data_IF_061876283788
#
_entry.id   IF_061876283788
#
_cell.length_a   1.000
_cell.length_b   1.000
_cell.length_c   1.000
_cell.angle_alpha   90.00
_cell.angle_beta   90.00
_cell.angle_gamma   90.00
#
_symmetry.space_group_name_H-M   'P 1'
#
loop_
_entity.id
_entity.type
_entity.pdbx_description
1 polymer ?
#
# COMPACT_ATOMS: atom_id res chain seq x y z
N UNK A 1 -33.52 21.81 -13.92
CA UNK A 1 -32.10 21.67 -12.91
C UNK A 1 -32.02 20.06 -12.86
N UNK A 2 -31.15 19.98 -13.56
CA UNK A 2 -30.67 18.47 -13.76
C UNK A 2 -29.31 18.26 -13.34
N UNK A 3 -29.05 17.46 -12.77
CA UNK A 3 -27.82 17.34 -11.71
C UNK A 3 -26.61 17.11 -13.03
N UNK A 4 -25.42 17.42 -12.95
CA UNK A 4 -24.06 17.23 -13.62
C UNK A 4 -23.62 16.30 -13.12
N UNK A 5 -23.67 15.27 -13.27
CA UNK A 5 -22.54 13.86 -13.24
C UNK A 5 -21.20 14.72 -12.87
N UNK A 6 -20.27 14.37 -12.18
CA UNK A 6 -19.37 14.80 -12.25
C UNK A 6 -17.99 14.10 -13.07
N UNK A 7 -17.65 14.59 -14.02
CA UNK A 7 -16.70 14.12 -15.19
C UNK A 7 -15.25 14.09 -13.93
N UNK A 8 -14.72 13.25 -13.73
CA UNK A 8 -13.33 13.41 -12.89
C UNK A 8 -12.41 12.69 -13.96
N UNK A 9 -11.76 14.19 -14.78
CA UNK A 9 -10.87 14.19 -15.88
C UNK A 9 -9.22 13.39 -14.91
N UNK A 10 -9.18 11.90 -15.15
CA UNK A 10 -8.00 11.62 -14.97
C UNK A 10 -6.70 11.95 -15.80
N UNK A 11 -6.01 13.46 -15.59
CA UNK A 11 -4.73 13.59 -16.18
C UNK A 11 -3.91 12.91 -15.42
N UNK A 12 -3.48 11.91 -15.88
CA UNK A 12 -2.61 10.75 -15.86
C UNK A 12 -1.50 11.86 -16.82
N UNK A 13 -0.50 12.76 -16.48
CA UNK A 13 0.79 12.79 -17.23
C UNK A 13 1.76 11.70 -16.56
N UNK A 14 1.88 10.42 -17.41
CA UNK A 14 2.64 9.65 -18.14
C UNK A 14 4.08 10.82 -18.14
N UNK A 15 4.81 10.99 -17.73
CA UNK A 15 6.16 11.35 -18.05
C UNK A 15 6.91 10.27 -18.79
N UNK A 16 6.95 9.66 -19.80
CA UNK A 16 7.58 8.09 -20.09
C UNK A 16 9.30 8.93 -20.06
N UNK A 17 9.68 8.27 -18.86
CA UNK A 17 11.32 8.16 -18.54
C UNK A 17 12.08 7.71 -20.19
N UNK A 18 13.18 7.78 -20.23
CA UNK A 18 14.09 7.52 -21.28
C UNK A 18 14.83 5.83 -20.38
N UNK A 19 14.22 5.14 -21.74
CA UNK A 19 14.67 3.88 -21.81
C UNK A 19 15.49 3.33 -20.34
N UNK A 20 14.78 2.59 -19.54
CA UNK A 20 15.20 2.07 -18.18
C UNK A 20 16.79 1.12 -19.42
N UNK A 21 17.74 0.96 -18.38
CA UNK A 21 18.72 0.09 -18.90
C UNK A 21 18.12 -1.63 -18.34
N UNK A 22 19.16 -2.19 -19.13
CA UNK A 22 18.86 -3.87 -19.23
C UNK A 22 18.06 -4.40 -17.70
N UNK A 23 16.93 -5.09 -18.64
CA UNK A 23 16.10 -5.56 -17.37
C UNK A 23 17.28 -6.95 -16.34
N UNK A 24 16.64 -6.95 -14.97
CA UNK A 24 17.94 -7.77 -14.48
C UNK A 24 17.01 -9.33 -14.25
N UNK A 25 17.79 -10.35 -15.37
CA UNK A 25 17.40 -11.33 -14.77
C UNK A 25 17.35 -11.92 -13.81
N UNK A 26 15.61 -12.32 -13.46
CA UNK A 26 15.29 -13.14 -12.53
C UNK A 26 16.06 -14.29 -11.84
N UNK A 27 16.83 -14.00 -11.57
CA UNK A 27 17.44 -15.55 -10.76
C UNK A 27 16.34 -16.43 -10.68
N UNK A 28 15.80 -17.55 -11.27
CA UNK A 28 15.24 -18.36 -11.08
C UNK A 28 15.92 -19.20 -9.74
N UNK A 29 16.10 -19.47 -8.59
CA UNK A 29 16.62 -20.04 -7.59
C UNK A 29 15.97 -21.67 -8.03
N UNK A 30 16.50 -22.60 -8.41
CA UNK A 30 16.11 -23.92 -8.61
C UNK A 30 15.50 -24.79 -7.51
N UNK A 31 14.67 -24.96 -7.54
CA UNK A 31 13.85 -25.74 -6.73
C UNK A 31 13.58 -26.92 -7.36
N UNK A 32 14.24 -28.63 -6.98
CA UNK A 32 14.44 -29.68 -7.59
C UNK A 32 12.58 -30.09 -7.41
N UNK A 33 12.07 -31.46 -8.15
CA UNK A 33 10.48 -31.51 -8.33
C UNK A 33 9.80 -32.09 -7.47
N UNK A 34 9.16 -32.09 -6.82
CA UNK A 34 8.04 -32.38 -6.01
C UNK A 34 7.34 -32.75 -6.43
N UNK A 35 6.61 -34.04 -6.88
CA UNK A 35 5.48 -34.72 -6.86
C UNK A 35 4.33 -33.67 -6.79
N UNK A 36 3.39 -33.59 -8.10
CA UNK A 36 2.09 -33.19 -8.49
C UNK A 36 0.98 -33.69 -7.46
N UNK A 37 0.93 -33.22 -7.00
CA UNK A 37 -0.12 -33.27 -5.19
C UNK A 37 -1.21 -31.82 -5.74
N UNK A 38 -2.31 -33.08 -5.32
CA UNK A 38 -3.87 -32.15 -5.99
C UNK A 38 -4.07 -30.31 -6.04
N UNK A 39 -4.56 -29.92 -7.30
CA UNK A 39 -4.47 -28.10 -7.23
C UNK A 39 -5.24 -27.88 -6.31
N UNK A 40 -4.54 -27.14 -5.16
CA UNK A 40 -5.22 -26.03 -4.40
C UNK A 40 -6.06 -24.65 -5.21
N UNK A 41 -7.38 -24.45 -4.59
CA UNK A 41 -7.98 -23.45 -5.21
C UNK A 41 -7.99 -22.39 -3.84
N UNK A 42 -7.34 -21.70 -3.55
CA UNK A 42 -7.43 -20.77 -2.85
C UNK A 42 -8.84 -20.12 -2.97
N UNK A 43 -9.07 -18.91 -1.93
CA UNK A 43 -10.09 -18.04 -1.76
C UNK A 43 -10.14 -16.92 -3.18
N UNK A 44 -8.79 -17.38 -4.41
CA UNK A 44 -8.92 -16.70 -5.41
C UNK A 44 -9.85 -16.33 -6.48
N UNK A 45 -10.46 -17.66 -6.56
CA UNK A 45 -11.72 -17.52 -8.00
C UNK A 45 -13.21 -17.43 -7.68
N UNK A 46 -13.68 -16.33 -6.88
CA UNK A 46 -14.77 -16.08 -6.78
C UNK A 46 -15.62 -15.58 -7.93
N UNK A 47 -15.17 -14.52 -8.29
CA UNK A 47 -15.03 -13.64 -9.94
C UNK A 47 -14.16 -13.46 -10.51
N UNK A 48 -14.01 -13.34 -11.82
CA UNK A 48 -13.12 -13.25 -12.78
C UNK A 48 -13.75 -11.61 -12.76
N UNK A 49 -12.71 -10.96 -12.64
CA UNK A 49 -12.03 -9.76 -12.97
C UNK A 49 -11.69 -9.09 -14.60
N UNK A 50 -12.31 -8.37 -15.25
CA UNK A 50 -11.74 -7.62 -16.90
C UNK A 50 -11.90 -6.60 -16.41
N UNK A 51 -10.70 -5.79 -17.05
CA UNK A 51 -10.30 -4.70 -17.26
C UNK A 51 -10.54 -3.90 -18.22
N UNK A 52 -11.43 -3.26 -18.89
CA UNK A 52 -11.93 -2.36 -20.46
C UNK A 52 -11.35 -0.95 -20.12
N UNK A 53 -10.49 -0.23 -21.29
CA UNK A 53 -10.56 0.98 -21.47
C UNK A 53 -10.73 1.97 -22.43
N UNK A 54 -11.73 3.21 -22.10
CA UNK A 54 -11.94 3.72 -22.90
C UNK A 54 -11.29 5.18 -23.62
N UNK A 55 -10.20 4.82 -24.24
CA UNK A 55 -9.84 6.49 -24.88
C UNK A 55 -10.51 7.58 -25.11
N UNK A 56 -10.11 8.48 -24.42
CA UNK A 56 -10.50 10.32 -24.45
C UNK A 56 -10.86 10.51 -25.99
N UNK A 57 -9.78 10.29 -26.50
CA UNK A 57 -9.87 10.87 -27.95
C UNK A 57 -10.71 11.00 -28.62
N UNK A 58 -11.33 9.27 -28.80
CA UNK A 58 -12.17 8.51 -30.25
C UNK A 58 -13.77 7.55 -29.57
N UNK A 59 -13.15 8.07 -28.12
CA UNK A 59 -14.03 6.99 -27.63
C UNK A 59 -14.01 5.24 -27.47
N UNK A 60 -12.74 4.93 -28.22
CA UNK A 60 -12.67 3.95 -28.68
C UNK A 60 -12.03 3.31 -27.12
N UNK A 61 -13.13 1.85 -26.96
CA UNK A 61 -12.72 0.66 -26.19
C UNK A 61 -11.75 -0.28 -26.69
N UNK A 62 -11.11 -0.85 -25.63
CA UNK A 62 -9.98 -1.65 -26.01
C UNK A 62 -9.95 -2.71 -24.31
N UNK A 63 -10.04 -3.90 -25.02
CA UNK A 63 -9.93 -4.65 -23.69
C UNK A 63 -8.65 -4.88 -23.67
N UNK A 64 -8.58 -4.91 -21.64
CA UNK A 64 -7.22 -4.99 -21.31
C UNK A 64 -7.12 -6.57 -20.39
N UNK A 65 -8.07 -7.08 -20.90
CA UNK A 65 -8.36 -8.71 -20.14
C UNK A 65 -8.64 -8.81 -19.15
N UNK A 66 -8.27 -10.15 -18.25
CA UNK A 66 -8.66 -10.59 -16.85
C UNK A 66 -7.37 -9.42 -15.94
N UNK A 67 -7.55 -9.50 -15.29
CA UNK A 67 -7.06 -8.79 -13.86
C UNK A 67 -6.58 -10.09 -13.12
N UNK A 68 -4.94 -10.04 -13.08
CA UNK A 68 -4.56 -11.54 -11.92
C UNK A 68 -5.09 -10.98 -10.56
N UNK A 69 -5.57 -12.85 -10.31
CA UNK A 69 -6.33 -12.26 -8.55
C UNK A 69 -5.65 -12.02 -7.88
N UNK A 70 -4.00 -11.97 -7.97
CA UNK A 70 -3.18 -11.77 -6.84
C UNK A 70 -3.00 -10.32 -6.54
N UNK A 71 -3.68 -9.52 -7.70
CA UNK A 71 -4.16 -8.24 -7.05
C UNK A 71 -4.87 -7.79 -5.77
N UNK A 72 -6.15 -8.62 -5.78
CA UNK A 72 -7.29 -8.90 -4.61
C UNK A 72 -6.45 -9.23 -3.34
N UNK A 73 -5.60 -9.92 -3.86
CA UNK A 73 -5.05 -10.48 -2.04
C UNK A 73 -4.43 -9.09 -1.26
N UNK A 74 -4.04 -8.37 -2.08
CA UNK A 74 -3.87 -6.96 -0.74
C UNK A 74 -4.90 -6.20 -0.48
N UNK A 75 -6.47 -6.29 -0.82
CA UNK A 75 -7.69 -6.17 -0.47
C UNK A 75 -8.09 -7.25 0.46
N UNK A 76 -7.71 -8.39 0.55
CA UNK A 76 -7.99 -9.09 1.61
C UNK A 76 -7.44 -8.88 3.01
N UNK A 77 -6.30 -8.95 2.64
CA UNK A 77 -5.29 -8.57 3.66
C UNK A 77 -5.48 -7.39 4.51
N UNK A 78 -5.60 -6.15 3.98
CA UNK A 78 -6.25 -5.15 4.56
C UNK A 78 -8.14 -4.95 5.01
N UNK A 79 -8.85 -6.41 4.50
CA UNK A 79 -10.14 -6.54 4.98
C UNK A 79 -9.94 -7.63 6.30
N UNK A 80 -8.95 -8.49 6.06
CA UNK A 80 -8.44 -9.15 7.58
C UNK A 80 -7.79 -8.39 8.79
N UNK A 81 -6.97 -7.54 8.46
CA UNK A 81 -6.17 -6.87 9.36
C UNK A 81 -7.46 -5.65 10.01
N UNK A 82 -8.28 -5.02 9.24
CA UNK A 82 -9.20 -4.63 10.07
C UNK A 82 -10.62 -5.50 11.04
N UNK A 83 -10.50 -6.51 10.13
CA UNK A 83 -11.59 -7.92 10.70
C UNK A 83 -10.71 -7.77 12.26
N UNK A 84 -9.40 -8.17 12.40
CA UNK A 84 -8.89 -8.10 13.54
C UNK A 84 -8.52 -7.19 14.51
N UNK A 85 -8.32 -5.90 13.97
CA UNK A 85 -8.06 -5.09 14.91
C UNK A 85 -10.10 -4.83 15.53
N UNK A 86 -10.81 -4.82 14.79
CA UNK A 86 -12.52 -5.29 15.32
C UNK A 86 -13.01 -5.95 15.77
N UNK A 87 -12.13 -7.03 16.44
CA UNK A 87 -11.79 -8.33 17.38
C UNK A 87 -13.02 -9.24 16.51
N UNK A 88 -13.33 -9.16 14.91
CA UNK A 88 -14.20 -10.03 14.56
C UNK A 88 -13.51 -11.28 13.53
N UNK A 89 -12.09 -10.76 13.49
CA UNK A 89 -10.79 -11.67 13.26
C UNK A 89 -9.93 -12.23 14.30
N UNK A 90 -9.98 -13.65 14.84
CA UNK A 90 -8.65 -13.80 15.76
C UNK A 90 -7.09 -13.46 15.50
N UNK A 91 -6.39 -13.63 16.32
CA UNK A 91 -5.00 -13.15 15.98
C UNK A 91 -4.30 -14.18 14.76
N UNK A 92 -4.78 -15.53 14.79
CA UNK A 92 -4.69 -16.45 13.81
C UNK A 92 -5.28 -16.01 13.08
N UNK A 93 -4.98 -15.32 11.96
CA UNK A 93 -5.60 -14.73 10.57
C UNK A 93 -5.98 -16.36 9.59
N UNK A 94 -5.63 -17.30 10.00
CA UNK A 94 -5.74 -19.01 9.20
C UNK A 94 -7.18 -19.54 8.94
N UNK A 95 -7.86 -18.86 9.96
CA UNK A 95 -9.42 -19.04 9.91
C UNK A 95 -10.21 -18.07 9.74
N UNK A 96 -9.53 -16.94 9.23
CA UNK A 96 -10.40 -15.85 8.66
C UNK A 96 -11.23 -16.09 7.62
N UNK A 97 -12.92 -16.12 7.77
CA UNK A 97 -13.47 -16.36 6.33
C UNK A 97 -13.40 -15.19 5.62
N UNK A 98 -13.08 -14.57 4.45
CA UNK A 98 -13.08 -13.84 3.33
C UNK A 98 -14.56 -14.26 2.58
N UNK A 99 -14.77 -12.74 2.20
CA UNK A 99 -16.35 -13.06 1.08
C UNK A 99 -16.19 -11.85 0.24
N UNK A 100 -15.92 -11.72 -0.84
CA UNK A 100 -16.25 -10.65 -2.01
C UNK A 100 -17.25 -9.98 -2.47
N UNK A 101 -17.52 -9.15 -2.48
CA UNK A 101 -18.84 -8.50 -2.81
C UNK A 101 -18.80 -7.42 -3.90
N UNK A 102 -18.52 -8.02 -5.02
CA UNK A 102 -18.60 -6.49 -6.36
C UNK A 102 -19.77 -6.04 -6.09
N UNK A 103 -19.64 -4.70 -6.34
CA UNK A 103 -20.61 -3.79 -6.48
C UNK A 103 -21.35 -3.49 -7.65
N UNK A 104 -22.31 -3.49 -8.40
CA UNK A 104 -22.44 -3.49 -9.34
C UNK A 104 -23.16 -1.64 -10.20
N UNK A 105 -22.79 -0.78 -11.01
CA UNK A 105 -23.86 0.14 -11.59
C UNK A 105 -24.70 -0.29 -12.00
N UNK A 106 -25.85 0.53 -11.75
CA UNK A 106 -27.19 0.44 -12.52
C UNK A 106 -26.90 0.52 -14.17
N UNK A 107 -25.77 0.54 -15.03
CA UNK A 107 -25.70 0.32 -15.85
C UNK A 107 -26.42 -1.05 -16.65
N UNK A 108 -26.59 -0.79 -18.21
CA UNK A 108 -26.60 -1.75 -18.97
C UNK A 108 -25.87 -3.03 -19.23
N UNK A 109 -24.49 -2.37 -19.10
CA UNK A 109 -23.06 -3.39 -19.76
C UNK A 109 -22.73 -3.90 -18.45
N UNK A 110 -23.38 -4.03 -16.48
CA UNK A 110 -22.86 -3.97 -15.86
C UNK A 110 -21.57 -4.30 -15.40
N UNK A 111 -21.01 -2.57 -15.06
CA UNK A 111 -19.36 -2.14 -14.96
C UNK A 111 -19.67 -2.18 -13.32
N UNK A 112 -18.32 -2.56 -12.75
CA UNK A 112 -18.41 -2.12 -10.92
C UNK A 112 -18.46 -0.54 -10.69
N UNK A 113 -19.12 -0.43 -9.46
CA UNK A 113 -18.68 0.99 -8.85
C UNK A 113 -17.36 0.91 -7.98
N UNK A 114 -17.89 -0.61 -7.08
CA UNK A 114 -16.83 -0.52 -5.90
C UNK A 114 -16.07 -1.96 -5.85
N UNK A 115 -15.92 -2.32 -4.70
CA UNK A 115 -15.66 -3.70 -4.12
C UNK A 115 -15.85 -3.70 -2.32
N UNK A 116 -16.76 -4.62 -1.98
CA UNK A 116 -16.82 -4.80 -0.72
C UNK A 116 -15.94 -5.91 -0.17
N UNK A 117 -14.90 -6.25 0.59
CA UNK A 117 -14.78 -7.46 1.26
C UNK A 117 -14.81 -7.38 2.92
N UNK A 118 -15.52 -8.25 3.05
CA UNK A 118 -15.95 -8.93 4.29
C UNK A 118 -14.74 -9.87 4.89
N UNK A 119 -14.50 -9.54 6.35
CA UNK A 119 -13.69 -10.42 6.59
C UNK A 119 -14.09 -11.00 8.05
N UNK A 120 -14.04 -12.25 8.60
CA UNK A 120 -14.57 -12.56 10.24
C UNK A 120 -14.51 -13.96 10.64
N UNK A 121 -15.52 -14.66 11.65
CA UNK A 121 -15.53 -15.45 12.06
C UNK A 121 -16.76 -16.56 10.81
N UNK A 122 -17.54 -15.81 10.08
CA UNK A 122 -18.56 -16.27 9.29
C UNK A 122 -19.76 -16.13 10.27
N UNK A 123 -19.74 -15.86 12.23
CA UNK A 123 -20.91 -15.24 12.95
C UNK A 123 -21.00 -13.97 12.80
N UNK A 124 -19.11 -13.55 12.85
CA UNK A 124 -18.96 -11.78 13.00
C UNK A 124 -18.17 -11.62 12.01
N UNK A 125 -19.01 -10.84 11.01
CA UNK A 125 -17.84 -9.98 9.83
C UNK A 125 -17.91 -8.49 10.08
N UNK A 126 -16.30 -8.14 9.60
CA UNK A 126 -16.24 -6.46 9.62
C UNK A 126 -16.53 -6.47 8.02
N UNK A 127 -17.28 -5.38 7.25
CA UNK A 127 -16.83 -5.15 5.81
C UNK A 127 -16.19 -4.02 5.86
N UNK A 128 -14.96 -4.05 4.82
CA UNK A 128 -14.30 -2.92 4.46
C UNK A 128 -14.50 -2.51 2.77
N UNK A 129 -14.90 -1.08 2.48
CA UNK A 129 -14.99 -1.23 1.34
C UNK A 129 -14.16 -0.28 0.63
N UNK A 130 -13.78 -0.88 -0.79
CA UNK A 130 -12.92 0.05 -1.64
C UNK A 130 -13.54 0.48 -3.22
N UNK A 131 -13.23 1.60 -3.21
CA UNK A 131 -13.39 2.66 -4.22
C UNK A 131 -12.66 1.41 -5.21
N UNK A 132 -13.52 2.01 -6.65
CA UNK A 132 -12.67 0.92 -7.81
C UNK A 132 -11.52 1.50 -8.32
N UNK A 133 -10.98 2.78 -8.31
CA UNK A 133 -9.89 3.09 -8.22
C UNK A 133 -8.48 2.54 -7.38
N UNK A 134 -9.17 2.58 -6.00
CA UNK A 134 -8.40 1.91 -4.72
C UNK A 134 -8.07 0.59 -5.23
N UNK A 135 -9.22 -0.30 -5.54
CA UNK A 135 -9.06 -1.37 -5.78
C UNK A 135 -8.05 -2.11 -7.27
N UNK A 136 -8.63 -0.78 -7.95
CA UNK A 136 -7.85 -1.33 -9.32
C UNK A 136 -6.81 -0.28 -10.12
N UNK A 137 -6.66 0.33 -9.84
CA UNK A 137 -5.23 1.07 -10.12
C UNK A 137 -4.31 0.39 -10.29
N UNK A 138 -3.65 0.06 -9.46
CA UNK A 138 -2.24 -0.77 -9.91
C UNK A 138 -2.37 -1.78 -11.14
N UNK A 139 -3.65 -2.97 -11.00
CA UNK A 139 -3.95 -3.35 -12.35
C UNK A 139 -4.22 -3.23 -13.14
N UNK A 140 -5.30 -1.51 -13.63
CA UNK A 140 -5.23 -0.47 -14.22
C UNK A 140 -3.77 -0.18 -14.75
N UNK A 141 -2.74 0.10 -14.49
CA UNK A 141 -1.15 0.80 -14.92
C UNK A 141 -0.50 -0.49 -15.43
N UNK A 142 -0.56 -1.47 -14.95
CA UNK A 142 0.10 -2.67 -15.62
C UNK A 142 -0.63 -2.96 -17.06
N UNK A 143 -1.96 -3.17 -17.03
CA UNK A 143 -2.75 -3.58 -18.38
C UNK A 143 -2.51 -2.34 -19.10
N UNK A 144 -2.91 -1.02 -18.75
CA UNK A 144 -1.84 0.48 -19.33
C UNK A 144 -0.36 0.43 -19.95
N UNK A 145 0.16 -0.19 -19.51
CA UNK A 145 1.51 -0.41 -19.77
C UNK A 145 1.53 -1.09 -21.07
N UNK A 146 0.83 -2.38 -21.02
CA UNK A 146 1.16 -3.58 -22.25
C UNK A 146 0.10 -3.04 -23.32
N UNK A 147 -0.98 -1.46 -23.17
CA UNK A 147 -1.39 -1.21 -24.22
C UNK A 147 -0.40 -0.45 -25.28
N UNK A 148 0.41 0.18 -24.25
CA UNK A 148 1.15 1.08 -24.77
C UNK A 148 2.31 0.36 -25.49
N UNK A 149 2.06 -0.89 -25.00
CA UNK A 149 3.91 -1.42 -25.55
C UNK A 149 3.18 -2.27 -26.76
N UNK A 150 1.99 -2.72 -26.68
CA UNK A 150 1.28 -3.38 -27.96
C UNK A 150 1.01 -2.28 -29.16
N UNK A 151 1.42 -1.08 -28.82
CA UNK A 151 1.16 0.12 -29.96
C UNK A 151 -0.73 0.38 -30.09
N UNK A 152 -1.48 -0.33 -28.97
CA UNK A 152 -3.03 0.72 -28.86
C UNK A 152 -3.58 1.90 -28.19
N UNK A 153 -2.59 2.00 -27.53
CA UNK A 153 -2.43 3.32 -27.39
C UNK A 153 -0.91 4.03 -27.49
N UNK A 154 -0.93 5.32 -27.09
CA UNK A 154 0.45 6.29 -26.82
C UNK A 154 0.67 6.46 -25.05
N UNK A 155 1.42 6.98 -25.27
CA UNK A 155 1.73 7.37 -23.81
C UNK A 155 0.87 8.77 -23.86
N UNK A 156 0.71 9.50 -24.69
CA UNK A 156 -0.01 11.10 -24.79
C UNK A 156 -1.33 10.12 -24.54
N UNK A 157 -1.84 9.57 -24.56
CA UNK A 157 -3.39 8.91 -24.96
C UNK A 157 -3.85 8.36 -23.41
N UNK A 158 -5.08 10.03 -23.08
CA UNK A 158 -5.77 9.61 -22.24
C UNK A 158 -6.37 8.36 -22.07
N UNK A 159 -7.30 7.70 -21.36
CA UNK A 159 -8.10 6.95 -21.39
C UNK A 159 -8.82 6.95 -19.71
N UNK A 160 -10.22 6.04 -18.98
CA UNK A 160 -10.23 5.61 -18.50
C UNK A 160 -10.72 4.05 -18.27
N UNK A 161 -10.80 3.31 -17.66
CA UNK A 161 -11.02 2.36 -17.02
C UNK A 161 -12.01 1.89 -16.49
N UNK A 162 -12.71 0.81 -17.39
CA UNK A 162 -14.21 0.17 -16.67
C UNK A 162 -13.53 -1.14 -16.09
N UNK A 163 -14.44 -1.97 -14.91
CA UNK A 163 -14.25 -3.24 -14.18
C UNK A 163 -15.38 -4.03 -14.29
N UNK A 164 -15.57 -5.22 -15.00
CA UNK A 164 -16.29 -6.34 -14.90
C UNK A 164 -15.90 -7.26 -13.96
N UNK A 165 -17.11 -7.51 -13.07
CA UNK A 165 -17.06 -9.13 -12.62
C UNK A 165 -17.83 -9.87 -13.15
N UNK A 166 -17.28 -11.19 -13.06
CA UNK A 166 -18.38 -12.47 -13.29
C UNK A 166 -18.42 -13.44 -12.77
N UNK A 167 -19.42 -13.79 -11.82
CA UNK A 167 -18.83 -15.53 -11.16
C UNK A 167 -18.35 -16.27 -11.71
N UNK A 168 -16.45 -16.92 -11.47
CA UNK A 168 -16.06 -18.48 -11.87
C UNK A 168 -16.78 -19.19 -11.63
N UNK A 169 -17.25 -20.24 -12.87
CA UNK A 169 -17.35 -21.33 -13.14
C UNK A 169 -17.00 -22.19 -11.88
N UNK A 170 -16.01 -22.30 -11.23
CA UNK A 170 -15.82 -23.23 -10.59
C UNK A 170 -16.31 -22.94 -8.80
N UNK A 171 -16.49 -22.09 -8.68
CA UNK A 171 -17.88 -21.88 -7.68
C UNK A 171 -18.77 -22.31 -7.28
N UNK A 172 -19.71 -22.27 -8.75
CA UNK A 172 -20.97 -23.15 -8.90
C UNK A 172 -20.66 -24.75 -8.38
N UNK A 173 -19.34 -25.00 -8.79
CA UNK A 173 -19.21 -26.94 -8.58
C UNK A 173 -18.69 -26.76 -7.08
N UNK A 174 -18.47 -26.02 -6.63
CA UNK A 174 -17.60 -26.63 -4.83
C UNK A 174 -19.02 -26.18 -4.00
N UNK A 175 -19.47 -25.40 -4.00
CA UNK A 175 -20.94 -24.88 -2.90
C UNK A 175 -21.46 -26.02 -2.91
N UNK A 176 -21.72 -26.82 -4.03
CA UNK A 176 -22.44 -28.64 -3.86
C UNK A 176 -21.42 -29.21 -3.09
N UNK A 177 -20.18 -28.89 -2.79
CA UNK A 177 -19.05 -30.46 -2.57
C UNK A 177 -18.60 -29.96 -1.44
N UNK A 178 -19.15 -29.10 -0.55
CA UNK A 178 -18.95 -28.61 1.15
C UNK A 178 -17.41 -28.35 1.29
N UNK A 179 -16.58 -28.48 0.28
CA UNK A 179 -15.04 -28.82 0.45
C UNK A 179 -14.51 -26.70 0.45
N UNK A 180 -13.86 -26.99 1.91
CA UNK A 180 -13.37 -25.30 2.42
C UNK A 180 -12.51 -25.55 2.12
N UNK A 181 -11.19 -24.93 1.43
CA UNK A 181 -9.62 -24.60 1.55
C UNK A 181 -9.30 -23.58 2.53
N UNK A 182 -8.37 -23.26 3.36
CA UNK A 182 -7.62 -22.09 3.79
C UNK A 182 -6.32 -21.74 3.71
N UNK A 183 -6.11 -20.72 3.38
CA UNK A 183 -4.51 -20.31 3.03
C UNK A 183 -4.08 -20.15 4.31
N UNK A 184 -3.08 -20.99 4.79
CA UNK A 184 -1.79 -20.42 5.61
C UNK A 184 -1.44 -19.23 5.56
N UNK A 185 -1.74 -18.40 6.96
CA UNK A 185 -1.12 -17.61 7.30
C UNK A 185 -0.54 -17.65 8.43
N UNK A 186 0.76 -17.03 8.92
CA UNK A 186 1.66 -16.78 9.75
C UNK A 186 0.46 -15.35 10.57
N UNK A 187 -0.04 -16.17 11.72
CA UNK A 187 -0.37 -14.75 12.96
C UNK A 187 0.57 -14.01 13.25
N UNK A 188 0.07 -12.69 13.46
CA UNK A 188 0.65 -11.26 13.70
C UNK A 188 0.72 -11.60 14.76
N UNK A 189 2.31 -10.92 15.13
CA UNK A 189 3.35 -11.03 16.22
C UNK A 189 2.46 -10.22 17.34
N UNK A 190 1.35 -10.58 18.18
CA UNK A 190 0.39 -9.55 18.43
C UNK A 190 0.77 -9.65 20.16
N UNK A 191 1.82 -8.59 21.14
CA UNK A 191 1.63 -8.29 22.40
C UNK A 191 0.33 -8.06 23.06
N UNK A 192 -0.24 -8.96 23.90
CA UNK A 192 -1.48 -8.52 24.99
C UNK A 192 -1.02 -7.60 26.14
N UNK A 193 0.57 -7.21 26.27
CA UNK A 193 0.72 -6.31 27.25
C UNK A 193 0.80 -5.06 27.25
N UNK A 194 -0.27 -4.31 26.04
CA UNK A 194 -0.31 -2.69 25.96
C UNK A 194 -1.81 -2.21 26.28
N UNK A 195 -2.04 -0.89 26.80
CA UNK A 195 -3.30 -0.01 26.91
C UNK A 195 -2.88 0.78 26.18
N UNK A 196 -4.26 1.55 24.68
CA UNK A 196 -3.99 2.12 23.80
C UNK A 196 -3.76 3.78 24.84
N UNK A 197 -4.83 3.74 25.25
CA UNK A 197 -4.90 5.01 26.13
C UNK A 197 -3.54 5.21 26.60
N UNK A 198 -2.94 4.28 27.63
CA UNK A 198 -1.39 4.49 27.94
C UNK A 198 -0.61 5.47 27.08
N UNK A 199 -0.72 5.49 25.90
CA UNK A 199 -0.07 5.90 24.70
C UNK A 199 -0.39 7.20 24.59
N UNK A 200 -1.51 7.00 24.24
CA UNK A 200 -2.22 8.73 23.87
C UNK A 200 -1.91 9.42 24.44
N UNK A 201 -1.88 9.42 26.17
CA UNK A 201 -1.71 10.18 27.02
C UNK A 201 -0.61 11.26 26.78
N UNK A 202 0.62 10.44 26.58
CA UNK A 202 1.66 10.72 26.06
C UNK A 202 2.34 11.23 24.90
N UNK A 203 1.31 11.58 23.74
CA UNK A 203 1.57 11.48 22.41
C UNK A 203 0.93 12.41 21.72
N UNK A 204 1.37 13.13 21.01
CA UNK A 204 1.02 14.10 19.87
C UNK A 204 0.65 13.93 18.72
N UNK A 205 -0.82 14.01 18.13
CA UNK A 205 -1.08 13.83 16.92
C UNK A 205 -0.87 14.41 15.81
N UNK A 206 0.14 13.74 14.50
CA UNK A 206 0.64 14.38 13.53
C UNK A 206 -0.02 14.14 12.26
N UNK A 207 -0.74 14.79 11.74
CA UNK A 207 -1.98 14.54 10.40
C UNK A 207 -3.59 14.12 10.88
N UNK A 208 -4.04 13.98 10.05
CA UNK A 208 -5.37 13.17 10.31
C UNK A 208 -5.25 11.47 10.57
N UNK A 209 -5.97 11.24 11.31
CA UNK A 209 -6.53 9.43 11.15
C UNK A 209 -7.84 9.60 10.87
N UNK A 210 -7.68 8.34 10.34
CA UNK A 210 -9.24 7.74 9.56
C UNK A 210 -9.13 6.79 10.36
N UNK A 211 -10.79 6.19 10.92
CA UNK A 211 -11.32 5.32 11.28
C UNK A 211 -10.62 4.01 11.24
N UNK A 212 -9.98 3.75 9.40
CA UNK A 212 -9.29 2.64 9.64
C UNK A 212 -7.73 2.70 9.76
N UNK A 213 -7.34 3.52 10.12
CA UNK A 213 -5.97 3.91 10.26
C UNK A 213 -5.81 3.24 11.92
N UNK A 214 -4.74 1.98 11.93
CA UNK A 214 -4.47 1.57 13.30
C UNK A 214 -3.51 2.70 13.94
N UNK A 215 -3.63 3.29 15.08
CA UNK A 215 -2.68 4.22 15.90
C UNK A 215 -0.80 3.52 16.15
N UNK A 216 -0.46 4.46 15.14
CA UNK A 216 1.13 4.41 15.36
C UNK A 216 1.34 5.53 15.88
N UNK A 217 2.89 4.82 17.05
CA UNK A 217 3.40 5.64 17.95
C UNK A 217 5.10 5.65 17.19
N UNK A 218 5.58 6.86 17.26
CA UNK A 218 6.53 7.23 17.01
C UNK A 218 7.12 8.43 18.25
N UNK A 219 8.90 7.69 18.38
CA UNK A 219 9.42 8.29 19.41
C UNK A 219 10.10 9.32 18.17
N UNK A 220 10.49 10.84 18.52
CA UNK A 220 10.95 11.79 18.03
C UNK A 220 12.39 11.32 17.77
N UNK A 221 12.99 10.69 19.04
CA UNK A 221 14.28 10.13 18.85
C UNK A 221 14.59 9.64 17.30
N UNK A 222 14.29 8.49 17.23
CA UNK A 222 13.95 7.72 16.74
C UNK A 222 13.45 7.71 15.06
N UNK A 223 12.72 8.85 14.53
CA UNK A 223 11.95 9.15 13.73
C UNK A 223 14.08 10.69 13.58
N UNK A 224 14.00 11.58 14.15
CA UNK A 224 15.21 11.88 13.98
C UNK A 224 16.46 11.40 13.69
N UNK A 225 16.54 10.03 14.06
CA UNK A 225 17.67 9.19 13.64
C UNK A 225 17.54 8.72 12.30
N UNK A 226 16.10 8.23 11.93
CA UNK A 226 16.15 7.71 10.64
C UNK A 226 16.06 9.13 9.68
N UNK A 227 15.67 10.19 9.86
CA UNK A 227 16.12 11.08 8.89
C UNK A 227 17.15 11.57 8.73
N UNK A 228 18.82 11.37 9.80
CA UNK A 228 20.06 11.49 9.71
C UNK A 228 20.24 10.41 8.80
N UNK A 229 19.74 9.04 8.82
CA UNK A 229 19.79 8.03 7.70
C UNK A 229 19.58 8.54 6.57
N UNK A 230 18.36 8.49 6.18
CA UNK A 230 17.54 9.26 4.84
C UNK A 230 18.60 10.44 4.38
N UNK A 231 19.40 11.52 5.00
CA UNK A 231 20.33 12.76 4.40
C UNK A 231 21.62 12.38 4.66
N UNK A 232 22.12 11.12 5.14
CA UNK A 232 23.77 10.75 5.23
C UNK A 232 24.07 10.64 3.69
N UNK A 233 23.91 10.42 2.67
CA UNK A 233 23.83 10.55 1.22
C UNK A 233 23.90 11.75 0.02
N UNK A 234 23.80 13.25 1.20
CA UNK A 234 23.21 14.20 0.96
C UNK A 234 22.27 15.04 0.14
N UNK A 235 22.69 15.11 -1.48
CA UNK A 235 21.91 15.16 -2.44
C UNK A 235 20.71 13.63 -2.85
N UNK A 236 21.16 13.09 -2.55
CA UNK A 236 20.45 11.96 -3.14
C UNK A 236 19.73 11.21 -2.03
N UNK A 237 18.50 10.75 -2.57
CA UNK A 237 17.47 9.61 -1.72
C UNK A 237 17.84 8.70 -0.90
N UNK A 238 17.97 8.55 0.51
CA UNK A 238 18.10 7.52 1.09
C UNK A 238 17.28 7.28 2.06
N UNK A 239 17.37 5.86 2.68
CA UNK A 239 15.96 5.40 3.12
C UNK A 239 16.83 4.42 4.73
N UNK A 240 15.51 4.49 5.21
CA UNK A 240 15.52 3.80 6.87
C UNK A 240 14.18 2.96 6.94
N UNK A 241 14.41 2.09 7.87
CA UNK A 241 13.29 0.96 8.38
C UNK A 241 12.93 1.44 9.84
N UNK A 242 12.09 1.92 10.40
CA UNK A 242 11.60 2.01 11.60
C UNK A 242 11.17 0.45 11.99
N UNK A 243 11.50 -0.02 12.67
CA UNK A 243 11.02 -1.51 13.57
C UNK A 243 10.01 -0.78 14.49
N UNK A 244 8.85 -2.19 14.93
CA UNK A 244 8.00 -1.70 16.32
C UNK A 244 7.67 -2.90 16.76
N UNK A 245 7.15 -2.84 17.95
CA UNK A 245 5.94 -4.17 18.22
C UNK A 245 4.30 -3.74 18.12
N UNK A 246 3.69 -4.75 17.62
CA UNK A 246 2.25 -4.55 17.53
C UNK A 246 1.65 -5.03 18.97
N UNK A 247 0.69 -4.54 19.48
CA UNK A 247 -0.10 -4.20 20.79
C UNK A 247 -1.42 -4.66 20.21
N UNK A 248 -2.06 -5.28 21.06
CA UNK A 248 -3.57 -5.93 20.72
C UNK A 248 -4.09 -5.32 22.08
N UNK A 249 -5.19 -4.63 22.23
CA UNK A 249 -5.90 -4.49 23.36
C UNK A 249 -7.83 -5.00 23.08
N UNK A 250 -8.05 -5.61 23.92
CA UNK A 250 -9.66 -6.81 23.87
C UNK A 250 -10.25 -5.51 24.46
N UNK A 251 -10.14 -4.93 25.51
CA UNK A 251 -11.16 -3.83 26.38
C UNK A 251 -10.29 -2.76 26.13
N UNK A 252 -11.50 -1.50 26.45
CA UNK A 252 -12.90 -1.51 26.38
C UNK A 252 -13.67 -1.73 25.06
N UNK A 253 -12.67 -1.82 24.50
CA UNK A 253 -12.81 -1.62 22.38
C UNK A 253 -11.87 -2.64 22.28
N UNK A 254 -11.48 -3.56 21.22
CA UNK A 254 -10.58 -4.48 20.18
C UNK A 254 -10.16 -3.12 19.63
N UNK A 255 -8.96 -3.37 19.72
CA UNK A 255 -8.25 -2.21 18.38
C UNK A 255 -6.38 -3.08 18.38
N UNK A 256 -5.81 -2.59 17.65
CA UNK A 256 -4.47 -2.85 16.92
C UNK A 256 -3.75 -1.51 17.29
N UNK A 257 -2.69 -1.45 17.80
CA UNK A 257 -1.51 -0.87 17.73
C UNK A 257 -0.32 -0.73 17.75
N UNK A 258 0.77 0.22 16.88
CA UNK A 258 1.84 0.02 16.80
C UNK A 258 2.98 0.90 17.75
N UNK A 259 4.08 0.61 17.75
CA UNK A 259 4.94 1.52 18.86
C UNK A 259 6.39 0.92 18.11
N UNK A 260 6.69 2.01 18.09
CA UNK A 260 8.39 2.23 16.95
C UNK A 260 9.10 1.74 18.28
N UNK A 261 10.32 1.63 18.03
CA UNK A 261 11.50 1.21 19.24
C UNK A 261 12.79 1.26 18.39
N UNK A 262 13.00 0.87 17.33
CA UNK A 262 14.09 0.97 16.72
C UNK A 262 14.30 1.37 14.99
N UNK A 263 15.44 2.18 14.64
CA UNK A 263 15.28 2.39 12.85
C UNK A 263 16.47 1.89 12.84
N UNK A 264 16.80 1.43 11.35
CA UNK A 264 17.85 0.63 10.71
C UNK A 264 17.83 1.19 9.42
N UNK A 265 19.47 1.55 9.20
CA UNK A 265 19.79 1.95 7.58
C UNK A 265 19.64 1.12 6.73
N UNK A 266 18.90 1.34 5.48
CA UNK A 266 19.01 0.50 4.44
C UNK A 266 19.84 0.96 3.17
N UNK A 267 21.35 0.30 4.13
CA UNK A 267 22.31 0.52 3.23
C UNK A 267 22.12 -0.47 1.75
N UNK A 268 23.42 -0.23 0.98
CA UNK A 268 23.39 -1.07 0.19
C UNK A 268 22.57 -0.74 -0.98
N UNK A 269 21.31 0.62 -0.87
CA UNK A 269 20.79 1.25 -2.03
C UNK A 269 21.38 1.48 -2.91
N UNK A 270 20.77 1.31 -4.05
CA UNK A 270 21.28 2.60 -5.04
C UNK A 270 20.55 3.49 -5.31
N UNK A 271 21.11 4.58 -4.99
CA UNK A 271 20.67 6.20 -4.29
C UNK A 271 21.12 6.76 -5.79
N UNK A 272 20.17 7.87 -5.94
CA UNK A 272 20.01 8.59 -7.14
C UNK A 272 19.49 9.64 -6.17
N UNK A 273 19.30 11.16 -6.98
CA UNK A 273 18.76 12.07 -6.92
C UNK A 273 16.65 12.44 -6.99
N UNK A 274 16.09 11.05 -7.66
CA UNK A 274 14.82 10.93 -7.63
C UNK A 274 14.56 9.45 -7.85
N UNK A 275 15.49 8.52 -6.67
CA UNK A 275 15.41 7.46 -6.76
C UNK A 275 16.28 6.79 -5.56
N UNK A 276 15.23 5.96 -4.87
CA UNK A 276 16.32 5.08 -4.06
C UNK A 276 15.45 3.37 -4.27
N UNK A 277 16.37 2.65 -4.35
CA UNK A 277 16.03 1.34 -4.58
C UNK A 277 16.93 0.43 -4.02
N UNK A 278 16.23 -0.13 -2.96
CA UNK A 278 16.73 -1.12 -2.16
C UNK A 278 17.28 -2.35 -3.04
N UNK A 279 18.92 -3.13 -2.97
CA UNK A 279 19.09 -4.14 -3.30
C UNK A 279 18.90 -5.40 -2.57
N UNK A 280 19.25 -6.44 -3.04
CA UNK A 280 19.54 -7.41 -2.45
C UNK A 280 20.39 -7.90 -1.24
N UNK A 281 21.66 -7.10 -1.13
CA UNK A 281 22.36 -6.80 -0.27
C UNK A 281 21.37 -5.83 1.06
N UNK A 282 20.74 -4.92 0.43
CA UNK A 282 19.85 -4.26 1.68
C UNK A 282 19.21 -4.83 2.12
N UNK A 283 18.30 -5.79 1.61
CA UNK A 283 17.38 -7.07 2.34
C UNK A 283 18.29 -7.96 3.16
N UNK A 284 19.48 -8.57 2.77
CA UNK A 284 20.29 -9.59 3.62
C UNK A 284 20.82 -8.60 4.52
N UNK A 285 21.29 -7.29 4.64
CA UNK A 285 21.28 -6.60 6.00
C UNK A 285 20.29 -6.38 6.95
N UNK A 286 19.24 -5.70 6.38
CA UNK A 286 18.22 -5.87 6.94
C UNK A 286 17.86 -7.09 7.92
N UNK A 287 17.55 -8.03 6.90
CA UNK A 287 17.39 -8.81 7.85
C UNK A 287 18.65 -9.61 8.82
N UNK A 288 19.91 -9.24 8.74
CA UNK A 288 20.61 -10.11 9.75
C UNK A 288 20.63 -8.70 10.92
N UNK A 289 20.30 -7.45 10.51
CA UNK A 289 20.24 -6.19 11.59
C UNK A 289 18.81 -7.01 12.37
N UNK A 290 17.81 -7.50 12.15
CA UNK A 290 16.25 -7.60 12.39
C UNK A 290 16.73 -8.69 13.11
N UNK A 291 17.38 -9.88 12.77
CA UNK A 291 17.71 -11.05 13.36
C UNK A 291 18.69 -10.55 14.73
N UNK A 292 19.42 -10.03 14.58
CA UNK A 292 20.19 -9.96 16.09
C UNK A 292 19.43 -9.16 17.02
N UNK A 293 18.27 -7.81 16.61
CA UNK A 293 17.38 -7.65 17.64
C UNK A 293 16.26 -8.80 18.26
N UNK A 294 15.94 -9.22 17.40
CA UNK A 294 14.88 -10.38 17.62
C UNK A 294 15.90 -11.56 18.60
N UNK A 295 17.01 -11.92 18.16
CA UNK A 295 17.79 -12.58 18.78
C UNK A 295 18.58 -12.51 20.24
N UNK A 296 18.76 -11.50 20.20
CA UNK A 296 19.79 -10.93 20.92
C UNK A 296 19.49 -9.56 22.05
N UNK A 297 18.83 -8.95 21.68
CA UNK A 297 18.44 -7.66 22.17
C UNK A 297 17.03 -7.85 22.81
N UNK A 298 16.33 -9.06 22.66
CA UNK A 298 15.15 -9.52 23.37
C UNK A 298 13.80 -8.97 23.14
N UNK A 299 14.13 -8.72 21.17
CA UNK A 299 12.70 -8.16 20.69
C UNK A 299 12.15 -8.75 19.46
N UNK A 300 11.90 -10.22 20.52
CA UNK A 300 11.31 -11.74 18.90
C UNK A 300 10.41 -10.84 18.03
N UNK A 301 9.49 -10.47 18.65
CA UNK A 301 8.19 -9.72 17.95
C UNK A 301 8.19 -8.78 17.22
N UNK A 302 9.61 -8.42 17.26
CA UNK A 302 9.59 -7.11 16.56
C UNK A 302 9.71 -6.83 14.60
N UNK A 303 8.87 -6.20 14.12
CA UNK A 303 8.65 -6.62 12.65
C UNK A 303 8.62 -4.48 12.12
N UNK A 304 9.28 -4.49 10.70
CA UNK A 304 9.02 -3.92 10.00
C UNK A 304 7.44 -2.80 10.04
N UNK A 305 7.47 -1.53 10.51
CA UNK A 305 6.42 -0.67 10.83
C UNK A 305 6.46 0.65 9.74
N UNK A 306 7.26 1.11 9.34
CA UNK A 306 7.81 2.32 8.90
C UNK A 306 8.97 2.55 7.88
N UNK A 307 8.22 2.30 6.64
CA UNK A 307 9.64 2.69 5.34
C UNK A 307 9.60 4.51 5.48
N UNK A 308 10.75 4.92 5.72
CA UNK A 308 11.45 6.46 5.69
C UNK A 308 12.20 6.50 4.42
N UNK A 309 12.06 7.52 3.76
CA UNK A 309 13.16 7.99 2.49
C UNK A 309 12.79 9.61 2.89
N UNK A 310 13.74 10.19 2.08
CA UNK A 310 13.52 11.57 1.55
C UNK A 310 13.39 11.87 -0.02
N UNK A 311 13.12 13.18 -0.32
CA UNK A 311 13.02 13.62 -1.80
C UNK A 311 13.87 14.99 -1.26
N UNK A 312 15.54 14.98 -1.68
CA UNK A 312 15.87 15.72 -1.31
C UNK A 312 15.96 17.34 -2.26
N UNK A 313 14.54 17.34 -3.11
CA UNK A 313 14.38 18.16 -4.05
C UNK A 313 13.31 19.07 -3.91
N UNK A 314 13.61 20.48 -4.43
CA UNK A 314 12.52 21.31 -4.15
C UNK A 314 11.41 20.93 -5.24
N UNK A 315 9.97 20.95 -4.64
CA UNK A 315 8.88 21.13 -5.53
C UNK A 315 9.03 21.26 -6.56
N UNK A 316 8.68 20.91 -8.28
CA UNK A 316 9.14 21.60 -9.42
C UNK A 316 8.05 22.87 -9.37
N UNK A 317 8.14 24.15 -9.45
CA UNK A 317 7.47 25.32 -9.60
C UNK A 317 6.64 25.46 -10.77
N UNK A 318 5.27 25.61 -10.36
CA UNK A 318 4.32 25.49 -11.82
C UNK A 318 5.06 26.76 -13.33
N UNK A 319 4.13 26.17 -13.97
CA UNK A 319 4.75 27.15 -15.08
C UNK A 319 4.57 28.53 -14.82
N UNK A 320 3.98 29.04 -13.92
CA UNK A 320 3.72 31.04 -13.72
C UNK A 320 5.49 31.59 -13.40
N UNK A 321 6.67 30.60 -12.92
CA UNK A 321 7.69 31.22 -13.14
C UNK A 321 7.85 32.04 -11.75
N UNK A 322 7.27 31.75 -10.94
CA UNK A 322 7.21 32.08 -9.16
C UNK A 322 8.10 30.87 -8.30
N UNK A 323 9.29 30.93 -8.86
CA UNK A 323 10.32 29.75 -8.71
C UNK A 323 10.73 29.40 -6.93
N UNK A 324 10.11 30.91 -6.25
CA UNK A 324 9.66 30.45 -4.67
C UNK A 324 8.23 31.41 -4.25
N UNK A 325 7.60 31.03 -3.09
CA UNK A 325 6.48 31.93 -2.82
C UNK A 325 7.61 32.50 -1.34
N UNK A 326 8.15 33.56 -1.85
CA UNK A 326 8.95 34.39 -0.87
C UNK A 326 7.86 35.36 0.08
N UNK A 327 6.76 35.17 -0.65
CA UNK A 327 5.76 36.73 0.15
C UNK A 327 4.53 35.66 0.60
N UNK A 328 4.00 34.22 0.00
CA UNK A 328 3.42 33.31 0.91
C UNK A 328 2.65 33.33 2.44
N UNK A 329 2.39 33.87 3.42
CA UNK A 329 2.39 33.23 4.65
C UNK A 329 2.49 31.82 5.03
N UNK A 330 3.24 31.39 5.74
CA UNK A 330 3.98 30.33 6.37
C UNK A 330 2.56 29.80 6.67
N UNK A 331 2.07 28.21 6.10
CA UNK A 331 1.00 27.48 6.79
C UNK A 331 1.74 26.57 7.67
N UNK A 332 1.09 25.44 7.92
CA UNK A 332 0.96 24.42 9.01
C UNK A 332 1.21 23.67 7.48
N UNK A 333 0.82 23.82 6.45
CA UNK A 333 0.80 22.81 5.01
C UNK A 333 1.16 23.42 3.85
N UNK A 334 1.97 22.64 3.01
CA UNK A 334 2.10 23.33 2.13
C UNK A 334 1.79 22.21 1.09
N UNK A 335 0.69 22.71 -0.27
CA UNK A 335 0.31 22.02 -1.42
C UNK A 335 1.78 21.48 -1.99
N UNK A 336 2.59 22.45 -2.41
CA UNK A 336 3.80 22.69 -2.97
C UNK A 336 4.55 22.08 -2.29
N UNK A 337 5.25 20.67 -2.26
CA UNK A 337 5.92 19.76 -1.63
C UNK A 337 6.67 18.83 -2.49
N UNK A 338 7.74 18.65 -2.14
CA UNK A 338 8.18 17.27 -2.90
C UNK A 338 7.85 15.90 -1.70
N UNK A 339 7.46 15.91 -0.42
CA UNK A 339 6.66 15.03 0.09
C UNK A 339 5.23 14.39 -0.51
N UNK A 340 5.55 13.60 -1.42
CA UNK A 340 4.56 12.77 -1.81
C UNK A 340 4.93 11.70 -2.58
N UNK A 341 3.65 10.47 -2.27
CA UNK A 341 4.10 9.16 -2.50
C UNK A 341 4.12 8.81 -4.18
N UNK A 342 5.60 8.58 -4.69
CA UNK A 342 5.62 9.09 -6.04
C UNK A 342 4.69 7.40 -6.23
N UNK A 343 4.61 6.98 -7.98
CA UNK A 343 3.88 5.47 -8.18
C UNK A 343 5.17 4.51 -8.29
N UNK A 344 6.53 5.00 -8.25
CA UNK A 344 7.86 3.91 -7.99
C UNK A 344 7.92 3.99 -6.80
N UNK A 345 7.06 4.42 -5.59
CA UNK A 345 6.62 4.14 -4.48
C UNK A 345 5.84 3.17 -4.01
N UNK A 346 4.80 3.91 -4.66
CA UNK A 346 3.81 2.45 -4.58
C UNK A 346 3.63 1.32 -4.96
N UNK A 347 4.41 0.92 -6.23
CA UNK A 347 4.53 0.09 -6.33
C UNK A 347 5.92 -1.09 -5.81
N UNK A 348 6.90 -0.30 -5.20
CA UNK A 348 8.06 -0.53 -4.09
C UNK A 348 6.99 -1.06 -2.83
N UNK A 349 6.18 -0.24 -2.24
CA UNK A 349 5.15 -0.87 -1.30
C UNK A 349 4.03 -2.04 -1.37
N UNK A 350 3.85 -1.99 -2.59
CA UNK A 350 2.89 -2.99 -3.21
C UNK A 350 3.70 -4.14 -3.37
N UNK A 351 4.97 -4.46 -3.72
CA UNK A 351 5.62 -5.73 -3.97
C UNK A 351 6.47 -5.97 -2.88
N UNK A 352 6.59 -4.95 -1.52
CA UNK A 352 7.33 -5.28 -0.90
C UNK A 352 6.40 -5.72 0.54
N UNK A 353 5.24 -4.93 1.13
CA UNK A 353 4.53 -4.82 1.97
C UNK A 353 3.00 -4.83 1.23
N UNK A 354 2.84 -4.79 0.42
CA UNK A 354 1.16 -5.28 0.12
C UNK A 354 0.50 -6.15 0.92
N UNK A 355 1.25 -7.12 1.18
CA UNK A 355 0.40 -8.43 2.71
C UNK A 355 0.51 -7.87 3.84
N UNK A 356 1.41 -6.40 4.42
CA UNK A 356 1.69 -6.10 5.53
C UNK A 356 0.65 -4.64 5.31
N UNK A 357 -0.54 -4.79 5.63
CA UNK A 357 -1.44 -3.41 5.90
C UNK A 357 -1.16 -2.48 6.94
N UNK A 358 -0.50 -3.07 7.94
CA UNK A 358 0.01 -2.29 9.05
C UNK A 358 1.42 -1.60 8.80
N UNK A 359 2.08 -1.93 7.53
CA UNK A 359 3.13 -1.48 7.14
C UNK A 359 2.72 0.22 6.50
N UNK A 360 3.76 1.60 6.90
CA UNK A 360 3.41 3.05 6.81
C UNK A 360 4.97 2.97 5.62
N UNK A 361 4.48 3.95 4.95
CA UNK A 361 5.69 4.73 4.30
C UNK A 361 5.86 6.20 4.63
N UNK A 362 6.88 6.75 4.75
CA UNK A 362 7.13 8.13 5.78
C UNK A 362 8.32 8.86 4.08
N UNK A 363 8.06 9.97 3.89
CA UNK A 363 8.46 11.05 2.71
C UNK A 363 8.89 11.79 3.67
N UNK A 364 10.01 12.12 3.42
CA UNK A 364 10.90 13.43 3.86
C UNK A 364 11.55 14.32 2.74
N UNK A 365 10.10 15.49 2.41
CA UNK A 365 10.56 16.02 1.25
C UNK A 365 11.01 17.31 1.67
N UNK A 366 10.48 18.42 0.56
CA UNK A 366 11.26 19.97 0.78
C UNK A 366 9.87 20.78 0.79
N UNK A 367 9.33 21.65 0.92
CA UNK A 367 8.83 22.82 0.73
C UNK A 367 9.46 24.19 0.09
N UNK A 368 9.34 24.76 -1.09
CA UNK A 368 9.61 25.54 -1.88
C UNK A 368 10.63 26.56 -0.92
N UNK A 369 10.71 26.76 0.24
CA UNK A 369 11.26 27.39 1.27
C UNK A 369 12.31 26.84 1.59
N UNK A 370 12.65 25.11 1.07
CA UNK A 370 13.48 24.55 1.70
C UNK A 370 13.43 23.72 3.32
N UNK A 371 11.81 24.14 3.18
CA UNK A 371 11.96 23.34 5.00
C UNK A 371 11.45 22.22 4.84
N UNK A 372 11.52 21.31 6.04
CA UNK A 372 10.96 19.69 6.11
C UNK A 372 9.89 19.59 6.04
N UNK A 373 9.69 18.96 5.25
CA UNK A 373 7.61 18.58 5.10
C UNK A 373 7.97 17.28 5.11
N UNK A 374 7.19 16.58 6.39
CA UNK A 374 6.90 14.98 6.62
C UNK A 374 5.10 14.60 6.30
N UNK A 375 5.93 13.67 5.42
CA UNK A 375 4.28 12.72 5.58
C UNK A 375 4.14 11.97 5.64
N UNK A 376 3.08 11.51 5.66
CA UNK A 376 3.22 9.66 6.85
C UNK A 376 1.82 9.24 5.26
N UNK A 377 2.20 7.93 4.61
CA UNK A 377 1.32 7.02 3.65
C UNK A 377 0.98 5.87 4.11
N UNK A 378 -0.22 5.50 3.63
CA UNK A 378 -0.30 4.43 3.86
C UNK A 378 -1.08 3.00 2.66
N UNK A 379 -1.28 2.14 2.41
CA UNK A 379 -1.94 1.37 1.21
C UNK A 379 -3.63 1.71 1.27
N UNK A 380 -4.22 2.11 0.77
CA UNK A 380 -5.71 1.98 0.22
C UNK A 380 -6.14 1.41 -0.60
N UNK A 381 -6.06 -0.10 -0.97
CA UNK A 381 -6.52 -1.27 -1.70
C UNK A 381 -5.33 -1.03 -2.48
N UNK A 382 -5.14 -0.66 -3.72
CA UNK A 382 -3.59 -0.52 -4.48
C UNK A 382 -3.47 0.73 -4.58
N UNK A 383 -3.86 1.71 -3.73
CA UNK A 383 -2.94 2.52 -4.02
C UNK A 383 -2.88 3.42 -2.69
N UNK A 384 -2.14 4.48 -2.61
CA UNK A 384 -1.62 5.28 -1.39
C UNK A 384 -2.59 6.20 -0.94
N UNK A 385 -2.67 6.76 0.60
CA UNK A 385 -3.05 7.84 0.81
C UNK A 385 -2.28 8.27 2.15
N UNK A 386 -2.77 9.38 2.18
CA UNK A 386 -1.67 10.22 3.80
C UNK A 386 -2.63 9.41 4.81
N UNK A 387 -1.70 9.64 5.32
CA UNK A 387 -2.60 9.20 7.36
C UNK A 387 -1.70 9.63 8.09
N UNK A 388 -1.93 9.94 9.30
CA UNK A 388 -1.46 10.16 10.76
C UNK A 388 -0.65 9.45 11.53
N UNK A 389 -0.16 10.22 12.31
CA UNK A 389 0.33 9.19 13.51
C UNK A 389 0.95 10.05 14.52
N UNK A 390 1.19 9.19 15.74
CA UNK A 390 1.44 9.68 17.06
C UNK A 390 3.15 9.92 17.12
N UNK A 391 3.19 11.20 17.42
CA UNK A 391 4.56 11.49 18.45
C UNK A 391 4.50 10.87 19.69
N UNK A 392 5.82 10.33 20.07
CA UNK A 392 6.31 9.83 21.80
C UNK A 392 7.40 10.93 21.84
N UNK A 393 7.20 11.47 23.24
CA UNK A 393 7.92 12.68 23.08
C UNK A 393 8.46 12.39 24.75
#
# INVERSE_FOLDING_TARGET
PRERGQEKIYNSHLNLWPKAAKEPELMTTSLSPLNSAPTTIGPMERYDYRLEFQRSSDGKRLDAGRVNPYWLEFLWEQAIFQGQRRGTVGPDPSQAIINEHPQFLKDPEGSLKSISVSAGDGTNMHETQFELSAAFSAPGEEALKKLVEGGLLTAEDKATFRVYAKPSAKVAEQETNGVRATLKRDPLPLLDEGCLEDYMEKATLNGELDEKDHPLFVPRELFEKAREYCFKTGRQEGGAMIVARMYRQTEPQPEIFVVAHAVMELRHAKQSLFGFEPTSDTFADLNKQLHLRRSRLGFPDEMPAVLVHNHPFEPSVRDDGEANCPTCPLQQTCELTSSFYSASDVNFHLSMYGRQPFVTGVVIGLTPRQEDDVRMFCLDGTRTRERGFYWLD
#
